data_IF_741992066014
#
_entry.id   IF_741992066014
#
_cell.length_a   1.000
_cell.length_b   1.000
_cell.length_c   1.000
_cell.angle_alpha   90.00
_cell.angle_beta   90.00
_cell.angle_gamma   90.00
#
_symmetry.space_group_name_H-M   'P 1'
#
loop_
_entity.id
_entity.type
_entity.pdbx_description
1 polymer ?
#
# COMPACT_ATOMS: atom_id res chain seq x y z
N UNK A 1 -4.41 23.87 -26.63
CA UNK A 1 -3.81 25.35 -25.32
C UNK A 1 -2.93 24.97 -24.21
N UNK A 2 -2.88 23.69 -23.88
CA UNK A 2 -1.76 23.35 -23.04
C UNK A 2 -0.42 22.82 -23.63
N UNK A 3 -0.07 22.31 -24.60
CA UNK A 3 0.85 22.26 -25.73
C UNK A 3 2.17 23.44 -26.15
N UNK A 4 1.12 24.46 -26.35
CA UNK A 4 2.05 26.04 -26.44
C UNK A 4 2.42 26.18 -24.79
N UNK A 5 1.43 26.24 -23.81
CA UNK A 5 2.33 27.02 -22.50
C UNK A 5 3.32 26.19 -22.09
N UNK A 6 3.43 24.93 -21.72
CA UNK A 6 4.59 23.85 -21.20
C UNK A 6 6.09 24.39 -22.35
N UNK A 7 5.98 24.41 -23.93
CA UNK A 7 6.95 24.21 -23.99
C UNK A 7 7.49 26.17 -23.90
N UNK A 8 6.70 27.28 -23.83
CA UNK A 8 6.90 28.27 -23.56
C UNK A 8 7.63 28.85 -22.05
N UNK A 9 7.56 27.63 -21.06
CA UNK A 9 8.13 27.97 -19.44
C UNK A 9 9.23 27.28 -19.79
N UNK A 10 9.95 26.31 -20.48
CA UNK A 10 10.77 25.65 -20.93
C UNK A 10 11.38 26.31 -21.87
N UNK A 11 10.96 27.04 -22.86
CA UNK A 11 12.22 27.72 -24.05
C UNK A 11 12.44 28.99 -23.15
N UNK A 12 11.93 29.50 -22.46
CA UNK A 12 12.21 30.59 -21.43
C UNK A 12 13.53 30.44 -20.96
N UNK A 13 13.85 29.64 -20.09
CA UNK A 13 14.56 29.41 -19.53
C UNK A 13 16.37 29.41 -19.97
N UNK A 14 16.19 28.69 -21.41
CA UNK A 14 17.42 28.29 -22.03
C UNK A 14 18.09 29.40 -22.86
N UNK A 15 16.97 30.69 -22.97
CA UNK A 15 17.67 31.99 -23.83
C UNK A 15 17.91 32.79 -23.13
N UNK A 16 18.02 33.38 -21.68
CA UNK A 16 18.26 34.46 -20.96
C UNK A 16 19.09 34.09 -20.31
N UNK A 17 20.56 34.07 -20.07
CA UNK A 17 21.72 33.70 -19.34
C UNK A 17 22.97 33.54 -19.62
N UNK A 18 23.37 34.71 -20.38
CA UNK A 18 25.08 34.85 -20.49
C UNK A 18 25.31 35.74 -21.70
N UNK A 19 25.15 37.23 -21.32
CA UNK A 19 25.80 38.97 -21.65
C UNK A 19 26.67 39.16 -21.25
N UNK A 20 27.62 39.13 -20.83
CA UNK A 20 28.98 39.55 -20.25
C UNK A 20 30.14 39.05 -20.36
N UNK A 21 30.92 39.70 -21.58
CA UNK A 21 32.05 39.76 -21.54
C UNK A 21 32.95 38.54 -21.72
N UNK A 22 33.23 38.11 -23.35
CA UNK A 22 34.69 38.25 -24.41
C UNK A 22 34.29 38.72 -25.55
N UNK A 23 35.44 39.79 -26.22
CA UNK A 23 35.25 39.66 -27.32
C UNK A 23 36.24 38.54 -28.03
N UNK A 24 35.90 37.66 -28.52
CA UNK A 24 36.91 36.48 -29.62
C UNK A 24 36.05 37.03 -30.83
N UNK A 25 36.37 36.98 -32.15
CA UNK A 25 36.04 37.25 -33.11
C UNK A 25 36.45 35.84 -33.84
N UNK A 26 35.19 34.82 -33.78
CA UNK A 26 35.69 34.15 -35.06
C UNK A 26 34.55 34.20 -35.98
N UNK A 27 35.15 34.12 -37.17
CA UNK A 27 34.33 34.11 -38.57
C UNK A 27 33.82 32.96 -38.59
N UNK A 28 32.52 32.94 -38.59
CA UNK A 28 30.95 32.25 -38.43
C UNK A 28 30.01 32.55 -39.21
N UNK A 29 30.17 31.40 -40.64
CA UNK A 29 28.78 30.91 -41.36
C UNK A 29 27.96 31.23 -40.94
N UNK A 30 26.95 32.22 -41.29
CA UNK A 30 25.47 32.62 -40.83
C UNK A 30 24.74 31.07 -40.72
N UNK A 31 24.33 30.82 -40.03
CA UNK A 31 23.18 29.70 -40.01
C UNK A 31 21.79 30.13 -40.54
N UNK A 32 21.19 29.61 -42.10
CA UNK A 32 20.41 29.91 -42.28
C UNK A 32 19.00 30.14 -41.59
N UNK A 33 18.40 31.02 -41.36
CA UNK A 33 17.46 31.48 -40.32
C UNK A 33 16.29 30.39 -40.57
N UNK A 34 15.65 29.15 -40.14
CA UNK A 34 14.78 28.17 -39.97
C UNK A 34 13.75 29.35 -40.33
N UNK A 35 12.98 28.85 -41.17
CA UNK A 35 11.82 29.37 -41.41
C UNK A 35 10.50 28.94 -40.38
N UNK A 36 10.06 29.65 -39.93
CA UNK A 36 8.81 29.96 -38.88
C UNK A 36 7.76 28.40 -39.60
N UNK A 37 8.07 27.19 -38.97
CA UNK A 37 6.97 26.45 -39.38
C UNK A 37 5.66 26.84 -38.91
N UNK A 38 4.79 27.53 -40.17
CA UNK A 38 3.55 27.94 -40.08
C UNK A 38 2.92 26.47 -39.65
N UNK A 39 2.41 26.47 -38.04
CA UNK A 39 1.36 25.17 -37.55
C UNK A 39 -0.10 25.69 -37.29
N UNK A 40 -0.33 25.31 -38.56
CA UNK A 40 -2.00 25.79 -39.37
C UNK A 40 -2.64 24.58 -38.46
N UNK A 41 -2.83 24.65 -37.12
CA UNK A 41 -3.73 23.86 -36.68
C UNK A 41 -5.12 24.09 -36.77
N UNK A 42 -5.64 23.36 -37.59
CA UNK A 42 -7.42 23.20 -37.78
C UNK A 42 -7.98 23.39 -36.59
N UNK A 43 -8.83 24.20 -36.03
CA UNK A 43 -9.74 24.18 -34.91
C UNK A 43 -10.19 22.79 -34.30
N UNK A 44 -10.32 22.15 -33.89
CA UNK A 44 -11.28 21.06 -33.81
C UNK A 44 -12.04 21.91 -32.89
N UNK A 45 -13.19 21.71 -33.45
CA UNK A 45 -14.64 22.22 -33.35
C UNK A 45 -14.56 21.59 -31.13
N UNK A 46 -14.71 22.85 -30.57
CA UNK A 46 -14.68 22.97 -29.24
C UNK A 46 -16.09 22.01 -28.86
N UNK A 47 -15.61 20.99 -28.20
CA UNK A 47 -16.58 20.15 -27.54
C UNK A 47 -17.50 20.65 -26.45
N UNK A 48 -18.83 20.73 -26.73
CA UNK A 48 -19.53 21.33 -25.10
C UNK A 48 -19.72 20.02 -24.15
N UNK A 49 -18.88 20.58 -23.27
CA UNK A 49 -18.68 19.66 -21.92
C UNK A 49 -20.39 19.95 -21.31
N UNK A 50 -21.14 18.84 -20.81
CA UNK A 50 -22.13 18.61 -19.70
C UNK A 50 -21.24 18.38 -18.79
N UNK A 51 -22.47 18.74 -17.62
CA UNK A 51 -21.69 18.56 -16.10
C UNK A 51 -21.46 16.78 -15.67
N UNK A 52 -22.03 15.61 -16.78
CA UNK A 52 -21.95 14.45 -16.32
C UNK A 52 -20.59 14.25 -17.00
N UNK A 53 -20.19 15.22 -18.06
CA UNK A 53 -18.95 14.15 -18.81
C UNK A 53 -18.01 15.29 -18.14
N UNK A 54 -17.52 16.02 -17.15
CA UNK A 54 -16.94 16.61 -16.54
C UNK A 54 -16.73 15.66 -15.03
N UNK A 55 -17.93 15.36 -14.80
CA UNK A 55 -17.84 14.19 -13.15
C UNK A 55 -17.26 12.81 -13.60
N UNK A 56 -17.67 12.44 -15.21
CA UNK A 56 -16.84 10.89 -15.58
C UNK A 56 -15.34 11.52 -15.61
N UNK A 57 -14.95 12.43 -16.72
CA UNK A 57 -13.81 12.66 -16.99
C UNK A 57 -12.92 13.01 -15.17
N UNK A 58 -13.23 13.27 -14.39
CA UNK A 58 -12.77 13.79 -13.02
C UNK A 58 -12.54 12.23 -12.28
N UNK A 59 -13.43 11.28 -12.47
CA UNK A 59 -13.49 9.74 -11.81
C UNK A 59 -12.60 9.04 -12.33
N UNK A 60 -12.83 9.28 -13.83
CA UNK A 60 -11.21 8.43 -14.61
C UNK A 60 -10.40 9.00 -14.51
N UNK A 61 -9.99 10.07 -14.30
CA UNK A 61 -8.96 10.89 -14.13
C UNK A 61 -8.23 10.37 -12.83
N UNK A 62 -9.12 10.59 -11.78
CA UNK A 62 -8.85 10.02 -10.43
C UNK A 62 -8.26 8.92 -10.01
N UNK A 63 -9.03 7.49 -11.24
CA UNK A 63 -8.33 6.45 -11.41
C UNK A 63 -7.67 6.16 -11.85
N UNK A 64 -6.94 6.50 -12.75
CA UNK A 64 -6.00 6.99 -13.61
C UNK A 64 -4.98 7.73 -12.72
N UNK A 65 -4.77 8.60 -11.70
CA UNK A 65 -4.26 9.06 -10.93
C UNK A 65 -3.61 8.21 -10.00
N UNK A 66 -4.43 7.02 -9.58
CA UNK A 66 -4.71 5.65 -8.13
C UNK A 66 -4.06 4.79 -9.36
N UNK A 67 -3.62 4.86 -10.39
CA UNK A 67 -3.06 3.52 -11.17
C UNK A 67 -1.35 4.14 -10.96
N UNK A 68 -0.76 2.25 -10.55
CA UNK A 68 0.86 2.31 -10.62
C UNK A 68 1.23 2.92 -12.09
N UNK A 69 2.45 3.37 -11.90
CA UNK A 69 2.98 3.87 -13.22
C UNK A 69 2.69 5.14 -13.71
N UNK A 70 1.40 5.56 -13.21
CA UNK A 70 0.61 6.73 -14.15
C UNK A 70 1.63 7.97 -14.09
N UNK A 71 1.70 8.54 -15.39
CA UNK A 71 2.09 9.30 -15.58
C UNK A 71 1.11 10.43 -16.39
N UNK A 72 1.32 11.85 -15.37
CA UNK A 72 0.09 13.21 -15.84
C UNK A 72 0.64 13.67 -17.03
N UNK A 73 1.66 13.56 -18.06
CA UNK A 73 2.98 13.81 -18.67
C UNK A 73 3.22 12.87 -20.22
N UNK A 74 2.96 11.74 -19.96
CA UNK A 74 2.88 11.05 -20.87
C UNK A 74 2.13 11.59 -22.27
N UNK A 75 0.78 11.71 -22.72
CA UNK A 75 0.16 12.26 -23.76
C UNK A 75 1.26 13.35 -24.04
N UNK A 76 1.46 14.07 -23.25
CA UNK A 76 2.25 15.79 -23.46
C UNK A 76 3.60 15.64 -24.34
N UNK A 77 4.17 14.71 -23.60
CA UNK A 77 5.49 14.44 -24.35
C UNK A 77 5.79 13.20 -25.39
N UNK A 78 4.56 12.23 -25.64
CA UNK A 78 5.00 11.75 -26.59
C UNK A 78 4.95 11.71 -27.59
N UNK A 79 5.13 12.87 -28.60
CA UNK A 79 5.53 13.74 -29.46
C UNK A 79 7.27 14.05 -29.38
N UNK A 80 7.93 14.36 -28.07
CA UNK A 80 9.05 14.67 -28.19
C UNK A 80 9.88 13.54 -28.53
N UNK A 81 11.31 13.74 -29.27
CA UNK A 81 12.36 13.06 -29.41
C UNK A 81 13.01 12.55 -28.10
N UNK A 82 14.18 12.06 -27.94
CA UNK A 82 15.03 11.55 -27.28
C UNK A 82 15.63 13.02 -26.61
N UNK A 83 16.07 13.67 -27.87
CA UNK A 83 16.82 14.65 -27.14
C UNK A 83 16.54 15.89 -26.36
N UNK A 84 15.02 16.20 -27.02
CA UNK A 84 13.82 17.32 -26.55
C UNK A 84 13.89 16.74 -24.49
N UNK A 85 13.51 15.37 -24.74
CA UNK A 85 13.20 14.73 -23.21
C UNK A 85 15.01 15.45 -22.46
N UNK A 86 16.30 14.82 -22.96
CA UNK A 86 17.23 15.16 -22.00
C UNK A 86 17.44 16.90 -22.36
N UNK A 87 17.20 17.25 -23.12
CA UNK A 87 17.44 19.08 -22.92
C UNK A 87 16.59 19.24 -21.59
N UNK A 88 15.43 18.72 -21.35
CA UNK A 88 14.24 19.10 -20.35
C UNK A 88 14.67 18.83 -18.94
N UNK A 89 15.11 18.07 -19.09
CA UNK A 89 15.74 17.19 -17.84
C UNK A 89 17.23 17.91 -17.56
N UNK A 90 17.98 18.11 -18.07
CA UNK A 90 19.36 19.26 -18.11
C UNK A 90 18.65 20.40 -17.72
N UNK A 91 17.84 20.88 -18.16
CA UNK A 91 17.30 22.12 -17.61
C UNK A 91 16.39 22.04 -16.22
N UNK A 92 15.69 21.11 -16.30
CA UNK A 92 15.36 21.38 -14.40
C UNK A 92 16.40 20.42 -13.66
N UNK A 93 17.56 20.34 -13.95
CA UNK A 93 18.81 20.01 -12.83
C UNK A 93 19.29 21.36 -12.90
N UNK A 94 19.73 22.34 -13.88
CA UNK A 94 20.06 23.89 -13.75
C UNK A 94 19.03 24.20 -13.16
N UNK A 95 18.22 24.54 -13.63
CA UNK A 95 17.20 25.88 -12.45
C UNK A 95 16.15 24.28 -11.69
N UNK A 96 16.33 24.10 -10.70
CA UNK A 96 15.42 23.60 -9.31
C UNK A 96 14.18 24.77 -9.11
N UNK A 97 14.57 25.68 -9.08
CA UNK A 97 13.56 26.89 -8.55
C UNK A 97 12.65 27.05 -9.73
N UNK A 98 13.02 26.64 -11.01
CA UNK A 98 12.27 26.66 -12.26
C UNK A 98 11.00 25.78 -12.08
N UNK A 99 10.94 24.21 -11.01
CA UNK A 99 10.00 23.58 -10.93
C UNK A 99 9.50 24.28 -9.31
N UNK A 100 8.19 24.26 -10.18
CA UNK A 100 7.45 24.18 -8.65
C UNK A 100 7.48 23.64 -7.19
N UNK A 101 8.12 24.34 -6.59
CA UNK A 101 8.71 23.44 -4.85
C UNK A 101 7.58 22.31 -4.72
N UNK A 102 6.02 23.10 -4.88
CA UNK A 102 5.08 21.87 -3.92
C UNK A 102 4.63 21.76 -5.38
N UNK A 103 3.63 20.45 -5.16
CA UNK A 103 2.74 19.92 -6.00
C UNK A 103 3.01 18.82 -7.17
N UNK A 104 2.08 18.73 -8.24
CA UNK A 104 2.59 17.38 -9.69
C UNK A 104 3.87 17.90 -10.67
N UNK A 105 3.69 19.76 -10.47
CA UNK A 105 5.32 19.63 -11.19
C UNK A 105 6.22 19.71 -10.71
N UNK A 106 6.64 19.11 -9.50
CA UNK A 106 8.42 18.46 -8.53
C UNK A 106 8.49 17.12 -9.64
N UNK A 107 7.12 16.36 -10.12
CA UNK A 107 7.51 14.92 -10.12
C UNK A 107 7.71 14.69 -12.00
N UNK A 108 7.89 15.92 -12.40
CA UNK A 108 8.32 16.33 -14.16
C UNK A 108 9.33 15.63 -14.24
N UNK A 109 10.37 15.86 -13.37
CA UNK A 109 12.05 15.29 -13.94
C UNK A 109 11.53 14.06 -13.80
N UNK A 110 10.76 13.48 -12.83
CA UNK A 110 10.86 11.99 -12.78
C UNK A 110 9.90 11.41 -14.08
N UNK A 111 8.73 11.69 -14.08
CA UNK A 111 8.00 11.40 -15.41
C UNK A 111 8.62 11.80 -16.85
N UNK A 112 9.48 12.81 -16.60
CA UNK A 112 10.34 12.58 -18.17
C UNK A 112 11.38 11.35 -18.44
N UNK A 113 12.09 11.48 -16.93
CA UNK A 113 12.98 10.27 -17.10
C UNK A 113 11.83 8.67 -16.95
N UNK A 114 11.35 8.77 -16.71
CA UNK A 114 10.21 7.84 -17.23
C UNK A 114 10.07 7.07 -18.50
N UNK A 115 9.93 7.97 -19.17
CA UNK A 115 9.10 8.55 -20.81
C UNK A 115 10.60 8.02 -21.32
N UNK A 116 11.72 8.00 -21.18
CA UNK A 116 12.75 7.85 -21.42
C UNK A 116 13.54 6.32 -21.22
N UNK A 117 13.27 6.06 -19.57
CA UNK A 117 13.88 4.76 -19.34
C UNK A 117 12.81 3.69 -20.56
N UNK A 118 11.48 4.11 -20.90
CA UNK A 118 10.56 3.00 -21.93
C UNK A 118 11.06 3.16 -23.30
N UNK A 119 12.02 4.08 -23.96
CA UNK A 119 12.28 4.26 -25.33
C UNK A 119 13.61 3.63 -24.94
N UNK A 120 14.31 3.89 -24.09
CA UNK A 120 15.90 3.64 -24.07
C UNK A 120 16.54 3.52 -22.54
N UNK A 121 16.53 2.49 -21.70
CA UNK A 121 16.41 2.23 -20.65
C UNK A 121 18.26 2.49 -20.44
N UNK A 122 19.09 1.78 -21.18
CA UNK A 122 20.77 1.98 -21.11
C UNK A 122 21.04 3.60 -21.68
N UNK A 123 20.56 4.13 -22.44
CA UNK A 123 21.01 5.42 -22.58
C UNK A 123 20.42 6.32 -21.26
N UNK A 124 19.21 6.03 -20.82
CA UNK A 124 18.73 6.76 -19.45
C UNK A 124 19.49 6.35 -18.46
N UNK A 125 20.25 4.90 -17.89
CA UNK A 125 21.13 4.57 -17.02
C UNK A 125 22.09 5.21 -17.08
N UNK A 126 22.60 5.13 -18.17
CA UNK A 126 24.06 5.80 -18.43
C UNK A 126 24.12 7.19 -18.02
N UNK A 127 22.90 7.77 -18.76
CA UNK A 127 22.90 9.65 -18.03
C UNK A 127 22.73 9.44 -16.52
N UNK A 128 21.84 9.23 -15.90
CA UNK A 128 21.80 9.01 -14.46
C UNK A 128 22.73 8.44 -13.93
N UNK A 129 24.06 7.35 -14.17
CA UNK A 129 25.18 7.35 -14.09
C UNK A 129 26.37 8.58 -13.93
N UNK A 130 26.29 9.16 -14.86
CA UNK A 130 27.04 10.72 -15.07
C UNK A 130 26.47 11.55 -14.27
N UNK A 131 25.51 11.47 -13.49
CA UNK A 131 24.55 12.72 -13.04
C UNK A 131 25.19 12.54 -11.07
N UNK A 132 26.33 13.95 -10.93
CA UNK A 132 26.86 13.89 -9.47
C UNK A 132 26.04 13.70 -8.62
N UNK A 133 26.46 13.02 -7.52
CA UNK A 133 25.67 12.36 -6.15
C UNK A 133 24.57 13.87 -5.93
N UNK A 134 23.59 13.96 -5.33
CA UNK A 134 23.09 14.81 -4.87
C UNK A 134 21.29 14.55 -4.61
N UNK A 135 20.78 15.40 -4.13
CA UNK A 135 18.99 15.25 -3.69
C UNK A 135 18.19 14.93 -5.04
N UNK A 136 18.38 15.74 -5.65
CA UNK A 136 17.95 15.53 -7.28
C UNK A 136 18.26 14.17 -7.97
N UNK A 137 19.77 13.47 -7.93
CA UNK A 137 20.10 12.59 -8.37
C UNK A 137 19.17 11.13 -7.47
N UNK A 138 19.31 11.39 -6.20
CA UNK A 138 18.36 10.61 -5.14
C UNK A 138 16.94 10.77 -5.23
N UNK A 139 15.92 11.72 -5.85
CA UNK A 139 14.63 12.08 -6.72
C UNK A 139 14.65 11.40 -8.17
N UNK A 140 15.42 11.66 -8.74
CA UNK A 140 15.28 10.79 -9.95
C UNK A 140 15.47 9.27 -10.10
N UNK A 141 16.03 8.62 -8.71
CA UNK A 141 16.34 7.43 -8.59
C UNK A 141 15.07 6.38 -7.70
N UNK A 142 14.43 7.08 -7.00
CA UNK A 142 13.09 6.96 -6.77
C UNK A 142 12.12 7.16 -7.52
N UNK A 143 11.87 8.01 -8.20
CA UNK A 143 10.82 8.13 -9.10
C UNK A 143 11.06 6.81 -10.76
N UNK A 144 12.64 6.58 -10.77
CA UNK A 144 13.33 5.81 -11.64
C UNK A 144 12.91 4.10 -11.17
N UNK A 145 12.70 3.57 -9.57
CA UNK A 145 12.57 2.45 -9.61
C UNK A 145 10.79 2.34 -9.51
N UNK A 146 10.23 3.27 -9.07
CA UNK A 146 8.66 2.90 -9.78
C UNK A 146 8.40 2.71 -10.87
N UNK A 147 9.47 2.99 -11.85
CA UNK A 147 9.40 3.15 -13.77
C UNK A 147 9.83 2.45 -14.05
N UNK A 148 10.89 1.29 -14.09
CA UNK A 148 11.55 0.44 -13.97
C UNK A 148 10.47 -0.87 -14.83
N UNK A 149 11.27 -0.87 -16.37
CA UNK A 149 10.11 -1.54 -17.04
C UNK A 149 10.42 -3.57 -16.49
N UNK A 150 9.16 -4.01 -16.64
CA UNK A 150 8.89 -5.17 -15.78
C UNK A 150 9.44 -6.12 -17.15
N UNK A 151 9.63 -6.03 -17.66
CA UNK A 151 10.42 -7.31 -18.69
C UNK A 151 11.82 -6.91 -18.53
N UNK A 152 12.05 -5.96 -17.94
CA UNK A 152 13.91 -6.05 -17.38
C UNK A 152 13.89 -6.15 -15.79
N UNK A 153 13.05 -6.80 -15.11
CA UNK A 153 12.66 -5.98 -13.59
C UNK A 153 14.05 -7.42 -13.01
N UNK A 154 14.77 -8.44 -13.84
CA UNK A 154 15.65 -9.05 -13.45
C UNK A 154 17.32 -8.27 -12.98
N UNK A 155 17.37 -7.39 -14.21
CA UNK A 155 18.52 -6.35 -14.73
C UNK A 155 18.52 -5.41 -13.05
N UNK A 156 16.53 -4.77 -13.02
CA UNK A 156 16.84 -3.71 -11.73
C UNK A 156 17.37 -5.02 -10.61
N UNK A 157 17.05 -6.16 -10.47
CA UNK A 157 17.79 -6.54 -9.38
C UNK A 157 19.49 -6.42 -8.74
N UNK A 158 20.15 -6.51 -10.42
CA UNK A 158 21.52 -6.50 -10.27
C UNK A 158 22.02 -4.57 -10.03
N UNK A 159 21.11 -3.77 -10.59
CA UNK A 159 21.81 -2.06 -10.96
C UNK A 159 21.01 -1.91 -9.48
N UNK A 160 20.21 -2.43 -8.45
CA UNK A 160 19.84 -2.32 -6.77
C UNK A 160 21.24 -2.59 -6.33
N UNK A 161 21.44 -4.12 -7.01
CA UNK A 161 22.03 -4.67 -6.07
C UNK A 161 24.02 -3.30 -5.95
N UNK A 162 23.98 -2.87 -7.44
CA UNK A 162 25.51 -2.52 -7.59
C UNK A 162 25.15 -0.55 -6.94
N UNK A 163 23.89 -1.00 -7.18
CA UNK A 163 24.46 0.58 -6.03
C UNK A 163 23.04 0.97 -4.93
N UNK A 164 23.27 -0.11 -4.11
CA UNK A 164 22.89 0.50 -2.70
C UNK A 164 22.55 1.51 -2.28
N UNK A 165 23.40 1.76 -2.25
CA UNK A 165 23.60 3.37 -1.23
C UNK A 165 23.13 4.57 -1.54
N UNK A 166 22.59 4.44 -3.17
CA UNK A 166 21.91 5.29 -3.70
C UNK A 166 19.79 5.01 -3.50
N UNK A 167 19.79 4.14 -2.65
CA UNK A 167 18.48 3.74 -2.87
C UNK A 167 18.46 3.24 -1.49
N UNK A 168 18.20 4.56 -0.69
CA UNK A 168 17.53 4.18 1.13
C UNK A 168 15.87 4.15 0.95
N UNK A 169 16.26 2.96 2.03
CA UNK A 169 14.67 2.74 2.43
C UNK A 169 13.96 1.99 1.90
N UNK A 170 13.05 2.28 1.59
CA UNK A 170 11.81 1.73 0.61
C UNK A 170 11.71 1.70 -0.82
N UNK A 171 12.42 2.79 -1.05
CA UNK A 171 12.84 2.95 -2.78
C UNK A 171 13.30 2.24 -3.29
N UNK A 172 13.91 1.00 -3.23
CA UNK A 172 14.19 -0.16 -3.92
C UNK A 172 13.29 -1.20 -4.07
N UNK A 173 12.51 -1.78 -3.23
CA UNK A 173 11.67 -2.55 -2.89
C UNK A 173 10.62 -2.25 -4.07
N UNK A 174 9.91 -1.48 -4.78
CA UNK A 174 9.33 -1.06 -5.99
C UNK A 174 10.09 -2.03 -7.44
N UNK A 175 11.29 -2.12 -6.85
CA UNK A 175 11.98 -2.56 -8.46
C UNK A 175 11.86 -4.01 -8.15
N UNK A 176 12.46 -4.26 -7.14
CA UNK A 176 12.16 -6.18 -6.31
C UNK A 176 10.67 -6.40 -6.37
N UNK A 177 10.18 -5.85 -6.02
CA UNK A 177 8.72 -6.47 -6.30
C UNK A 177 7.97 -6.39 -8.03
N UNK A 178 8.50 -5.59 -8.95
CA UNK A 178 8.34 -5.52 -10.04
C UNK A 178 9.12 -6.84 -10.66
N UNK A 179 10.46 -7.31 -10.26
CA UNK A 179 10.96 -8.63 -10.33
C UNK A 179 10.44 -9.85 -9.74
N UNK A 180 9.58 -9.99 -8.60
CA UNK A 180 8.58 -11.24 -8.38
C UNK A 180 8.08 -11.15 -9.02
N UNK A 181 6.86 -9.76 -9.36
CA UNK A 181 5.72 -10.10 -10.13
C UNK A 181 6.07 -10.10 -11.70
N UNK A 182 7.31 -9.93 -12.07
CA UNK A 182 7.30 -10.50 -12.93
C UNK A 182 7.44 -12.11 -13.75
N UNK A 183 7.93 -12.60 -12.35
CA UNK A 183 8.90 -13.99 -12.15
C UNK A 183 7.24 -15.00 -12.22
N UNK A 184 6.45 -14.19 -11.43
CA UNK A 184 5.19 -15.05 -11.16
C UNK A 184 4.28 -15.46 -12.80
N UNK A 185 4.68 -14.41 -13.79
CA UNK A 185 3.82 -14.44 -14.87
C UNK A 185 5.04 -16.13 -15.52
N UNK A 186 6.40 -16.32 -15.01
CA UNK A 186 6.70 -17.53 -15.92
C UNK A 186 6.94 -18.80 -14.74
N UNK A 187 6.11 -18.75 -13.79
CA UNK A 187 5.87 -19.55 -12.44
C UNK A 187 6.46 -19.74 -11.24
N UNK A 188 6.69 -20.92 -10.77
CA UNK A 188 6.85 -21.00 -9.12
C UNK A 188 8.27 -20.82 -9.04
N UNK A 189 9.10 -21.61 -10.04
CA UNK A 189 10.68 -21.78 -10.22
C UNK A 189 11.48 -20.37 -10.47
N UNK A 190 10.84 -19.78 -11.42
CA UNK A 190 10.90 -18.57 -11.47
C UNK A 190 11.26 -17.29 -10.35
N UNK A 191 9.96 -18.03 -9.56
CA UNK A 191 9.96 -16.76 -8.46
C UNK A 191 10.93 -17.45 -7.28
N UNK A 192 11.28 -18.70 -7.08
CA UNK A 192 12.32 -18.88 -6.68
C UNK A 192 13.75 -18.64 -6.73
N UNK A 193 13.74 -18.59 -7.85
CA UNK A 193 15.45 -18.01 -8.56
C UNK A 193 15.09 -16.96 -8.22
N UNK A 194 14.44 -15.64 -8.63
CA UNK A 194 14.12 -15.01 -8.19
C UNK A 194 14.55 -14.22 -6.75
N UNK A 195 13.96 -14.89 -5.55
CA UNK A 195 14.21 -14.58 -4.60
C UNK A 195 15.66 -14.76 -3.83
N UNK A 196 16.01 -16.12 -4.18
CA UNK A 196 17.42 -16.31 -3.97
C UNK A 196 18.28 -15.29 -4.80
N UNK A 197 18.25 -14.85 -5.57
CA UNK A 197 19.24 -13.57 -6.53
C UNK A 197 19.01 -12.48 -5.64
N UNK A 198 17.74 -12.23 -5.32
CA UNK A 198 17.75 -11.08 -3.85
C UNK A 198 18.66 -10.99 -3.14
N UNK A 199 18.33 -12.32 -2.16
CA UNK A 199 18.89 -13.07 -1.19
C UNK A 199 20.29 -13.05 -1.11
N UNK A 200 20.96 -13.26 -2.49
CA UNK A 200 22.51 -13.32 -2.43
C UNK A 200 22.99 -11.97 -2.58
N UNK A 201 22.13 -11.17 -3.64
CA UNK A 201 22.21 -9.88 -3.52
C UNK A 201 22.51 -9.18 -2.48
N UNK A 202 21.83 -9.42 -0.72
CA UNK A 202 21.90 -9.00 0.62
C UNK A 202 21.09 -8.06 0.28
N UNK A 203 19.95 -8.01 -0.47
CA UNK A 203 19.17 -6.81 -0.56
C UNK A 203 17.76 -6.96 0.51
N UNK A 204 17.25 -6.36 1.00
CA UNK A 204 15.72 -6.45 2.19
C UNK A 204 14.60 -6.67 1.19
N UNK A 205 13.64 -7.43 1.99
CA UNK A 205 12.82 -7.26 1.05
C UNK A 205 11.72 -6.30 1.90
N UNK A 206 11.63 -5.15 1.12
CA UNK A 206 9.89 -4.71 1.65
C UNK A 206 8.70 -4.87 1.55
N UNK A 207 7.91 -4.44 2.30
CA UNK A 207 6.60 -4.79 2.16
C UNK A 207 6.24 -4.22 0.21
N UNK A 208 5.51 -5.52 -0.37
CA UNK A 208 4.94 -5.73 -1.27
C UNK A 208 4.46 -4.14 -1.78
N UNK A 209 3.56 -3.19 -1.42
CA UNK A 209 3.11 -2.44 -1.31
C UNK A 209 2.18 -2.64 -2.28
N UNK A 210 2.12 -2.40 -3.45
CA UNK A 210 1.29 -3.47 -4.63
C UNK A 210 0.38 -4.29 -4.30
N UNK A 211 -0.39 -4.62 -4.88
CA UNK A 211 -1.34 -6.24 -4.71
C UNK A 211 -0.22 -7.20 -5.77
N UNK A 212 0.16 -7.85 -5.51
CA UNK A 212 0.43 -9.06 -5.97
C UNK A 212 0.04 -9.61 -7.18
N UNK A 213 0.04 -9.88 -8.69
CA UNK A 213 -0.78 -10.34 -9.49
C UNK A 213 -0.28 -11.44 -10.34
N UNK A 214 -1.14 -12.28 -9.33
CA UNK A 214 -0.51 -14.02 -9.61
C UNK A 214 -1.13 -14.80 -11.10
N UNK A 215 -1.01 -15.50 -12.22
CA UNK A 215 -1.50 -16.02 -13.26
C UNK A 215 -2.88 -16.97 -12.22
N UNK A 216 -4.10 -17.39 -12.52
CA UNK A 216 -5.16 -18.44 -12.11
C UNK A 216 -4.33 -19.80 -12.10
N UNK A 217 -3.72 -20.25 -13.01
CA UNK A 217 -3.40 -21.62 -13.39
C UNK A 217 -2.08 -21.73 -12.40
N UNK A 218 -0.97 -20.69 -11.25
CA UNK A 218 -0.21 -20.19 -10.76
C UNK A 218 -0.13 -21.70 -9.60
N UNK A 219 0.97 -22.76 -9.65
CA UNK A 219 1.30 -23.78 -8.92
C UNK A 219 1.57 -23.38 -7.50
N UNK A 220 0.64 -22.59 -6.50
CA UNK A 220 1.58 -22.10 -4.84
C UNK A 220 1.91 -22.96 -4.50
N UNK A 221 1.46 -24.68 -4.25
CA UNK A 221 2.30 -25.70 -3.40
C UNK A 221 3.78 -25.86 -3.70
N UNK A 222 4.10 -25.19 -5.07
CA UNK A 222 5.75 -25.72 -5.42
C UNK A 222 6.39 -24.99 -5.21
N UNK A 223 5.61 -23.16 -4.78
CA UNK A 223 6.20 -22.32 -4.34
C UNK A 223 6.28 -22.29 -2.55
N UNK A 224 5.49 -22.77 -2.35
CA UNK A 224 4.90 -22.42 -0.75
C UNK A 224 6.06 -23.71 0.16
N UNK A 225 5.95 -25.13 -0.92
CA UNK A 225 6.97 -25.76 -0.08
C UNK A 225 8.57 -25.61 0.23
N UNK A 226 8.46 -24.27 -0.83
CA UNK A 226 10.11 -24.15 -1.31
C UNK A 226 10.48 -23.64 0.33
N UNK A 227 11.85 -23.68 0.81
CA UNK A 227 12.45 -23.29 1.30
C UNK A 227 13.12 -21.49 1.13
N UNK A 228 13.29 -21.16 0.10
CA UNK A 228 13.37 -19.35 -0.52
C UNK A 228 12.18 -18.74 0.37
N UNK A 229 10.23 -19.48 0.56
CA UNK A 229 9.46 -18.87 0.91
C UNK A 229 9.45 -18.50 2.68
N UNK A 230 10.15 -19.68 3.15
CA UNK A 230 9.93 -19.00 4.99
C UNK A 230 11.10 -18.12 4.79
N UNK A 231 12.35 -17.38 4.25
CA UNK A 231 13.02 -16.83 4.13
C UNK A 231 12.17 -15.48 4.29
N UNK A 232 11.28 -15.43 3.42
CA UNK A 232 10.71 -13.90 2.94
C UNK A 232 9.10 -13.82 3.57
N UNK A 233 9.01 -15.14 4.04
CA UNK A 233 7.82 -14.67 4.99
C UNK A 233 7.65 -13.76 6.30
N UNK A 234 8.71 -13.91 7.23
CA UNK A 234 8.93 -12.25 7.81
C UNK A 234 8.42 -11.03 7.28
N UNK A 235 9.10 -10.63 6.43
CA UNK A 235 9.08 -9.55 5.54
C UNK A 235 7.63 -9.53 4.71
N UNK A 236 6.67 -10.24 4.86
CA UNK A 236 5.69 -10.07 4.62
C UNK A 236 4.87 -10.80 3.19
N UNK A 237 6.27 -10.99 2.67
CA UNK A 237 6.44 -11.70 0.77
C UNK A 237 5.38 -12.90 1.05
N UNK A 238 5.91 -13.35 1.89
CA UNK A 238 5.68 -14.69 2.25
C UNK A 238 4.38 -14.96 2.32
N UNK A 239 3.37 -14.06 3.32
CA UNK A 239 1.71 -14.08 3.53
C UNK A 239 1.30 -13.37 2.20
N UNK A 240 1.71 -12.46 1.26
CA UNK A 240 1.21 -12.26 0.21
C UNK A 240 0.94 -13.18 -0.80
N UNK A 241 1.80 -14.03 -1.16
CA UNK A 241 1.77 -15.46 -1.63
C UNK A 241 0.62 -16.27 -1.19
N UNK A 242 0.76 -16.73 0.53
CA UNK A 242 -0.32 -17.58 1.00
C UNK A 242 -1.89 -16.82 0.30
N UNK A 243 -1.84 -15.41 0.75
CA UNK A 243 -3.14 -14.39 0.29
C UNK A 243 -3.52 -14.61 -1.39
N UNK A 244 -2.60 -14.71 -2.06
CA UNK A 244 -2.89 -15.20 -3.16
C UNK A 244 -3.70 -16.70 -3.28
N UNK A 245 -2.77 -17.29 -2.76
CA UNK A 245 -3.42 -18.92 -2.87
C UNK A 245 -4.69 -19.07 -2.07
N UNK A 246 -4.72 -18.62 -0.93
CA UNK A 246 -6.06 -18.37 -0.64
C UNK A 246 -7.29 -18.20 -1.20
N UNK A 247 -7.08 -17.17 -2.26
CA UNK A 247 -8.07 -16.46 -3.35
C UNK A 247 -8.35 -17.91 -4.21
N UNK A 248 -7.32 -18.61 -4.52
CA UNK A 248 -7.73 -19.57 -5.51
C UNK A 248 -8.34 -21.12 -4.63
N UNK A 249 -7.27 -21.18 -3.42
CA UNK A 249 -7.27 -22.66 -2.72
C UNK A 249 -7.34 -22.46 -1.62
N UNK A 250 -8.90 -22.02 -0.75
CA UNK A 250 -8.94 -21.71 0.61
C UNK A 250 -8.49 -22.50 1.45
N UNK A 251 -8.59 -23.94 1.14
CA UNK A 251 -8.76 -24.92 2.12
C UNK A 251 -6.99 -25.46 1.92
N UNK A 252 -6.38 -25.37 0.99
CA UNK A 252 -5.08 -25.87 0.85
C UNK A 252 -3.75 -24.63 1.32
N UNK A 253 -4.40 -23.43 1.37
CA UNK A 253 -3.70 -22.51 1.83
C UNK A 253 -4.14 -22.65 3.36
N UNK A 254 -4.43 -22.78 3.69
CA UNK A 254 -5.25 -22.69 4.88
C UNK A 254 -4.33 -24.04 6.02
N UNK A 255 -4.24 -25.26 4.94
CA UNK A 255 -3.44 -26.23 6.25
C UNK A 255 -2.10 -26.25 5.93
N UNK A 256 -1.54 -25.57 4.85
CA UNK A 256 -0.32 -25.20 4.65
C UNK A 256 0.35 -23.77 5.80
N UNK A 257 -0.56 -22.83 5.73
CA UNK A 257 -0.52 -21.63 6.55
C UNK A 257 -0.42 -22.79 8.51
N UNK A 258 -1.05 -22.57 8.60
CA UNK A 258 -1.28 -23.44 10.22
C UNK A 258 -0.03 -24.62 10.11
N UNK A 259 0.15 -25.51 9.60
CA UNK A 259 1.09 -26.67 9.39
C UNK A 259 2.45 -25.90 9.74
N UNK A 260 2.90 -25.04 8.86
CA UNK A 260 4.23 -24.06 8.56
C UNK A 260 4.12 -23.04 9.54
N UNK A 261 2.97 -22.13 10.11
CA UNK A 261 3.54 -21.00 10.48
C UNK A 261 2.39 -20.86 11.62
N UNK A 262 1.74 -21.89 12.23
CA UNK A 262 0.69 -22.38 13.60
C UNK A 262 -0.24 -21.08 12.89
N UNK A 263 -1.37 -21.38 13.76
CA UNK A 263 -2.57 -20.85 14.21
C UNK A 263 -2.84 -19.04 13.81
N UNK A 264 -1.58 -18.58 14.30
CA UNK A 264 -1.38 -17.07 14.55
C UNK A 264 -1.50 -16.67 13.42
N UNK A 265 -1.04 -17.53 12.64
CA UNK A 265 -1.04 -16.55 11.05
C UNK A 265 -2.09 -17.14 10.18
N UNK A 266 -3.25 -17.41 10.82
CA UNK A 266 -4.51 -17.62 9.62
C UNK A 266 -5.50 -16.81 9.55
N UNK A 267 -4.63 -16.10 10.89
CA UNK A 267 -5.54 -14.41 10.58
C UNK A 267 -5.61 -13.73 9.69
N UNK A 268 -3.99 -13.27 9.20
CA UNK A 268 -3.57 -12.62 8.30
C UNK A 268 -4.15 -13.13 6.81
N UNK A 269 -4.25 -14.37 6.35
CA UNK A 269 -4.42 -14.59 5.11
C UNK A 269 -6.21 -14.19 5.39
N UNK A 270 -7.21 -13.85 5.98
CA UNK A 270 -9.08 -13.31 5.63
C UNK A 270 -8.72 -11.99 6.01
N UNK A 271 -7.57 -11.51 6.40
CA UNK A 271 -7.80 -9.81 6.91
C UNK A 271 -7.69 -9.08 5.97
N UNK A 272 -6.61 -9.62 4.79
CA UNK A 272 -5.74 -8.57 3.82
C UNK A 272 -6.68 -8.88 1.76
N UNK A 273 -7.15 -10.15 1.57
CA UNK A 273 -7.38 -10.93 0.81
C UNK A 273 -8.59 -9.76 0.23
N UNK A 274 -8.20 -8.95 -1.08
CA UNK A 274 -9.04 -8.17 -2.05
C UNK A 274 -10.51 -8.69 -2.15
N UNK A 275 -10.96 -9.65 -1.33
CA UNK A 275 -12.23 -10.32 -1.51
C UNK A 275 -13.20 -10.16 -0.78
N UNK A 276 -14.03 -10.72 -0.42
CA UNK A 276 -15.76 -10.70 0.47
C UNK A 276 -15.15 -10.81 1.49
N UNK A 277 -14.46 -10.16 2.45
CA UNK A 277 -14.35 -10.15 4.31
C UNK A 277 -15.32 -10.98 4.79
N UNK A 278 -16.30 -10.23 4.19
CA UNK A 278 -17.67 -11.37 5.18
C UNK A 278 -17.27 -12.76 5.24
N UNK A 279 -17.65 -12.77 3.88
CA UNK A 279 -17.43 -14.69 3.68
C UNK A 279 -16.30 -15.57 4.32
N UNK A 280 -15.25 -14.27 4.28
CA UNK A 280 -14.04 -15.20 4.66
C UNK A 280 -13.48 -15.04 6.00
N UNK A 281 -14.38 -13.83 6.86
CA UNK A 281 -14.44 -14.29 8.11
C UNK A 281 -15.55 -15.74 8.51
N UNK A 282 -16.13 -15.27 7.95
CA UNK A 282 -17.92 -16.41 8.34
C UNK A 282 -16.97 -17.96 8.31
N UNK A 283 -16.16 -17.87 6.73
CA UNK A 283 -15.49 -19.33 7.12
C UNK A 283 -14.57 -19.68 7.79
N UNK A 284 -13.67 -18.56 8.05
CA UNK A 284 -13.08 -18.92 9.68
C UNK A 284 -13.41 -19.08 10.73
N UNK A 285 -14.24 -18.80 10.74
CA UNK A 285 -15.21 -19.00 11.90
C UNK A 285 -15.88 -20.51 11.95
N UNK A 286 -16.03 -21.23 10.90
CA UNK A 286 -16.15 -22.73 10.77
C UNK A 286 -14.92 -23.62 10.66
N UNK A 287 -13.90 -22.94 10.42
CA UNK A 287 -12.47 -23.68 11.10
C UNK A 287 -12.17 -23.35 13.10
N UNK A 288 -12.37 -22.15 13.58
CA UNK A 288 -12.46 -22.14 14.81
C UNK A 288 -13.25 -22.86 15.57
N UNK A 289 -14.14 -23.17 14.99
CA UNK A 289 -15.31 -24.18 15.48
C UNK A 289 -14.62 -25.47 15.17
N UNK A 290 -13.72 -26.02 14.42
CA UNK A 290 -13.36 -27.16 13.80
C UNK A 290 -12.20 -27.28 14.96
N UNK A 291 -11.47 -26.47 15.82
CA UNK A 291 -10.44 -26.24 16.97
C UNK A 291 -10.66 -27.36 18.28
N UNK A 292 -9.69 -27.80 18.73
CA UNK A 292 -9.87 -27.95 20.14
C UNK A 292 -9.52 -26.92 20.83
N UNK A 293 -9.76 -26.69 22.09
CA UNK A 293 -9.92 -25.95 23.11
C UNK A 293 -8.68 -24.96 22.97
N UNK A 294 -7.63 -25.91 23.39
CA UNK A 294 -6.30 -25.07 23.34
C UNK A 294 -5.73 -24.57 22.05
N UNK A 295 -6.00 -25.27 20.83
CA UNK A 295 -5.66 -24.25 19.30
C UNK A 295 -6.83 -23.48 19.47
N UNK A 296 -8.29 -23.19 19.84
CA UNK A 296 -8.97 -22.14 20.15
C UNK A 296 -8.23 -20.85 20.80
N UNK A 297 -7.82 -20.96 21.99
CA UNK A 297 -7.11 -20.35 22.60
C UNK A 297 -6.01 -19.38 22.04
N UNK A 298 -4.91 -20.75 21.40
CA UNK A 298 -3.86 -20.03 20.82
C UNK A 298 -4.50 -18.81 19.79
N UNK A 299 -5.32 -19.22 18.97
CA UNK A 299 -6.10 -18.60 17.47
C UNK A 299 -6.58 -17.44 18.46
N UNK A 300 -7.21 -17.32 19.41
CA UNK A 300 -8.32 -16.06 19.88
C UNK A 300 -7.36 -15.45 20.88
N UNK A 301 -6.05 -15.64 21.38
CA UNK A 301 -4.59 -15.08 21.69
C UNK A 301 -4.12 -13.89 20.43
N UNK A 302 -3.98 -14.73 19.40
CA UNK A 302 -3.18 -13.66 18.43
C UNK A 302 -3.98 -12.79 17.62
N UNK A 303 -5.20 -12.93 17.79
CA UNK A 303 -6.26 -12.03 17.26
C UNK A 303 -6.88 -10.98 17.94
N UNK A 304 -6.51 -11.19 19.34
CA UNK A 304 -6.92 -10.23 20.52
C UNK A 304 -6.64 -8.74 19.94
N UNK A 305 -5.11 -8.51 19.64
CA UNK A 305 -5.20 -7.11 19.01
C UNK A 305 -6.19 -6.81 17.87
N UNK A 306 -6.07 -7.10 17.29
CA UNK A 306 -7.30 -6.68 15.58
C UNK A 306 -8.62 -6.56 15.81
N UNK A 307 -8.86 -7.99 17.36
CA UNK A 307 -10.51 -8.01 17.58
C UNK A 307 -11.17 -6.52 18.56
N UNK A 308 -9.84 -6.58 19.39
CA UNK A 308 -9.67 -5.01 20.31
C UNK A 308 -10.30 -3.75 19.47
N UNK A 309 -9.04 -3.48 18.53
CA UNK A 309 -9.28 -2.29 17.75
C UNK A 309 -10.29 -2.43 16.34
N UNK A 310 -10.90 -3.56 16.32
CA UNK A 310 -11.68 -3.57 15.27
C UNK A 310 -12.99 -4.45 15.67
N UNK A 311 -13.85 -3.89 16.53
CA UNK A 311 -14.43 -5.26 16.63
C UNK A 311 -15.68 -6.18 15.64
N UNK A 312 -15.77 -5.30 14.77
CA UNK A 312 -16.73 -5.79 13.44
C UNK A 312 -15.69 -7.08 12.88
N UNK A 313 -14.58 -7.70 13.08
CA UNK A 313 -14.10 -8.62 12.36
C UNK A 313 -14.50 -10.02 13.78
N UNK A 314 -14.97 -9.80 14.87
CA UNK A 314 -15.20 -10.78 15.83
C UNK A 314 -16.62 -10.82 15.68
N UNK A 315 -17.14 -9.73 15.60
CA UNK A 315 -18.82 -9.97 14.80
C UNK A 315 -18.90 -10.59 13.32
N UNK A 316 -17.87 -10.78 12.62
CA UNK A 316 -18.08 -11.42 10.97
C UNK A 316 -17.66 -12.74 11.54
N UNK A 317 -16.27 -13.15 12.39
CA UNK A 317 -16.09 -14.59 12.93
C UNK A 317 -17.52 -15.21 13.86
N UNK A 318 -18.38 -14.49 14.23
CA UNK A 318 -19.47 -15.60 14.98
C UNK A 318 -20.01 -15.49 14.33
N UNK A 319 -20.70 -14.94 13.00
CA UNK A 319 -22.16 -15.56 11.99
C UNK A 319 -21.36 -16.83 11.42
N UNK A 320 -20.02 -16.82 11.58
CA UNK A 320 -19.38 -18.36 11.04
C UNK A 320 -19.47 -19.63 12.18
N UNK A 321 -20.09 -18.97 13.32
CA UNK A 321 -19.48 -20.09 14.29
C UNK A 321 -21.14 -20.85 14.31
N UNK A 322 -21.63 -22.20 14.66
CA UNK A 322 -22.37 -22.64 14.73
C UNK A 322 -22.91 -23.19 16.20
N UNK A 323 -21.55 -23.51 16.97
CA UNK A 323 -22.09 -23.93 18.15
C UNK A 323 -22.38 -21.99 19.06
N UNK A 324 -23.62 -22.02 19.84
CA UNK A 324 -24.23 -20.92 20.23
C UNK A 324 -23.12 -20.52 21.54
N UNK A 325 -22.07 -21.62 22.69
CA UNK A 325 -21.55 -21.45 23.56
C UNK A 325 -20.50 -20.69 23.30
N UNK A 326 -19.92 -21.26 22.14
CA UNK A 326 -18.41 -20.06 21.33
C UNK A 326 -18.76 -18.92 20.76
N UNK A 327 -20.06 -18.82 19.82
CA UNK A 327 -20.77 -17.35 19.66
C UNK A 327 -20.81 -16.44 20.71
N UNK A 328 -21.15 -17.41 22.33
CA UNK A 328 -21.63 -16.23 23.40
C UNK A 328 -20.50 -16.02 24.03
N UNK A 329 -19.37 -16.76 24.14
CA UNK A 329 -17.83 -16.91 24.55
C UNK A 329 -16.81 -16.02 23.60
N UNK A 330 -17.43 -15.91 22.24
CA UNK A 330 -16.15 -14.85 21.46
C UNK A 330 -17.17 -13.18 21.48
N UNK A 331 -18.36 -13.06 21.38
CA UNK A 331 -19.12 -11.72 22.06
C UNK A 331 -18.60 -11.66 22.89
N UNK A 332 -18.46 -12.23 24.00
CA UNK A 332 -18.21 -11.46 25.34
C UNK A 332 -17.01 -11.16 25.77
N UNK A 333 -15.62 -12.11 25.55
CA UNK A 333 -14.67 -11.85 24.67
C UNK A 333 -13.92 -10.23 24.67
N UNK A 334 -14.13 -10.65 22.81
CA UNK A 334 -14.21 -9.09 22.23
C UNK A 334 -15.24 -8.07 22.43
N UNK A 335 -16.33 -8.50 22.76
CA UNK A 335 -17.23 -7.24 22.84
C UNK A 335 -17.25 -6.34 24.67
N UNK A 336 -16.08 -6.92 25.47
CA UNK A 336 -15.72 -6.41 26.47
C UNK A 336 -14.59 -5.71 26.51
N UNK A 337 -13.82 -6.81 25.98
CA UNK A 337 -12.22 -6.36 25.49
C UNK A 337 -12.33 -4.87 24.80
N UNK A 338 -13.14 -4.54 24.05
CA UNK A 338 -12.96 -3.60 22.83
C UNK A 338 -13.77 -2.29 23.60
N UNK A 339 -13.80 -2.17 24.51
CA UNK A 339 -14.21 -0.79 25.49
C UNK A 339 -13.15 -0.60 25.80
N UNK A 340 -12.27 -0.79 26.28
CA UNK A 340 -10.57 -0.22 26.33
C UNK A 340 -10.75 0.30 24.94
N UNK A 341 -10.72 0.11 23.82
CA UNK A 341 -10.57 0.62 22.30
C UNK A 341 -11.57 2.14 21.88
N UNK A 342 -10.62 2.28 20.56
CA UNK A 342 -11.52 3.58 20.34
C UNK A 342 -13.27 3.29 19.63
N UNK A 343 -13.40 2.08 19.18
CA UNK A 343 -14.43 1.46 18.85
C UNK A 343 -15.94 1.13 19.81
N UNK A 344 -16.17 1.93 20.78
CA UNK A 344 -17.11 2.08 22.13
C UNK A 344 -18.60 1.12 21.35
N UNK A 345 -19.14 2.14 20.04
CA UNK A 345 -20.13 1.88 20.00
C UNK A 345 -20.16 -0.10 19.12
N UNK A 346 -18.90 0.06 18.25
CA UNK A 346 -18.86 -1.41 17.62
C UNK A 346 -18.70 -2.34 18.95
N UNK A 347 -18.05 -1.99 19.96
CA UNK A 347 -17.70 -2.78 20.98
C UNK A 347 -19.26 -3.57 21.86
N UNK A 348 -20.47 -2.36 21.88
CA UNK A 348 -21.48 -2.46 22.51
C UNK A 348 -22.53 -3.48 21.64
N UNK A 349 -22.12 -3.43 20.31
CA UNK A 349 -23.40 -3.81 19.15
C UNK A 349 -22.89 -5.25 19.63
N UNK A 350 -21.80 -5.54 19.63
CA UNK A 350 -21.20 -6.59 19.75
C UNK A 350 -21.87 -7.24 20.81
N UNK A 351 -21.71 -6.82 22.10
CA UNK A 351 -22.17 -7.29 23.49
C UNK A 351 -23.79 -7.15 23.33
N UNK A 352 -24.19 -6.51 22.34
CA UNK A 352 -26.33 -6.83 22.26
C UNK A 352 -26.41 -7.82 21.95
N UNK A 353 -25.68 -8.78 21.12
CA UNK A 353 -26.03 -10.49 20.58
C UNK A 353 -25.79 -11.10 21.73
N UNK A 354 -25.43 -11.02 23.05
CA UNK A 354 -25.82 -11.80 23.89
C UNK A 354 -26.94 -11.53 24.45
N UNK A 355 -27.90 -12.93 24.64
CA UNK A 355 -29.37 -12.51 25.19
C UNK A 355 -29.68 -12.01 26.69
N UNK A 356 -28.49 -12.44 27.77
CA UNK A 356 -28.68 -12.23 28.70
C UNK A 356 -27.78 -10.92 29.14
N UNK A 357 -28.41 -9.51 29.47
CA UNK A 357 -27.74 -8.26 30.06
C UNK A 357 -26.60 -8.73 31.02
N UNK A 358 -27.06 -9.73 31.80
CA UNK A 358 -26.11 -9.61 33.40
C UNK A 358 -24.79 -10.59 32.89
N UNK A 359 -24.38 -11.13 32.05
CA UNK A 359 -23.63 -11.78 31.55
C UNK A 359 -22.70 -10.81 30.54
N UNK A 360 -23.41 -9.51 29.69
CA UNK A 360 -22.65 -8.77 29.34
C UNK A 360 -21.93 -7.76 30.47
N UNK A 361 -22.56 -7.32 31.56
CA UNK A 361 -22.09 -6.67 32.70
C UNK A 361 -20.88 -7.34 32.91
N UNK A 362 -21.14 -8.96 33.88
CA UNK A 362 -20.24 -9.69 34.16
C UNK A 362 -18.95 -9.49 33.46
N UNK A 363 -19.22 -9.84 31.96
CA UNK A 363 -17.87 -9.68 31.19
C UNK A 363 -16.85 -8.44 30.91
N UNK A 364 -17.85 -7.42 30.66
CA UNK A 364 -17.10 -6.43 31.25
C UNK A 364 -16.01 -5.75 32.78
N UNK A 365 -17.23 -6.36 33.65
CA UNK A 365 -16.18 -6.31 35.21
C UNK A 365 -14.64 -7.19 35.14
N UNK A 366 -15.09 -8.65 34.54
CA UNK A 366 -13.94 -8.94 34.86
C UNK A 366 -12.83 -8.76 33.24
N UNK A 367 -12.97 -8.21 32.62
CA UNK A 367 -11.94 -7.40 31.56
C UNK A 367 -11.51 -6.29 32.64
N UNK A 368 -12.32 -5.18 33.24
CA UNK A 368 -11.50 -4.38 34.11
C UNK A 368 -10.92 -4.85 35.12
N UNK A 369 -11.04 -6.13 35.75
CA UNK A 369 -10.64 -6.48 36.37
C UNK A 369 -9.39 -6.90 36.62
N UNK A 370 -9.22 -8.05 35.53
CA UNK A 370 -7.87 -8.57 34.78
C UNK A 370 -6.57 -7.77 34.32
N UNK A 371 -7.53 -6.50 34.13
CA UNK A 371 -6.19 -5.20 33.11
C UNK A 371 -6.07 -4.44 34.33
N UNK A 372 -6.56 -4.58 35.64
CA UNK A 372 -6.22 -3.69 36.84
C UNK A 372 -4.40 -4.79 37.47
N UNK A 373 -5.18 -6.05 37.40
CA UNK A 373 -3.70 -6.89 37.76
C UNK A 373 -2.61 -6.95 37.32
N UNK A 374 -2.75 -5.96 35.36
CA UNK A 374 -1.59 -6.55 34.48
C UNK A 374 -0.83 -5.22 34.66
N UNK A 375 -1.49 -3.96 35.16
CA UNK A 375 -0.67 -3.08 35.01
C UNK A 375 -0.48 -2.19 33.83
N UNK A 376 -1.44 -3.06 32.23
CA UNK A 376 -1.63 -2.19 31.37
C UNK A 376 -1.90 -0.83 31.31
N UNK A 377 -1.13 -0.15 30.83
CA UNK A 377 -1.53 1.17 30.80
C UNK A 377 -2.40 1.57 29.68
N UNK A 378 -3.91 1.97 29.99
CA UNK A 378 -4.59 2.04 29.31
C UNK A 378 -5.06 3.72 28.75
N UNK A 379 -3.94 3.73 27.30
CA UNK A 379 -4.82 4.36 26.66
C UNK A 379 -6.12 4.42 26.13
N UNK A 380 -7.23 4.65 27.19
CA UNK A 380 -8.38 4.89 26.84
C UNK A 380 -8.54 6.28 25.66
N UNK A 381 -8.79 5.60 24.77
CA UNK A 381 -9.95 7.07 23.95
C UNK A 381 -11.23 7.06 24.13
N UNK A 382 -11.52 7.10 25.02
CA UNK A 382 -12.73 7.19 25.66
C UNK A 382 -12.93 9.20 25.46
N UNK A 383 -12.47 9.70 24.30
CA UNK A 383 -12.18 11.23 23.69
C UNK A 383 -13.72 11.47 23.68
N UNK A 384 -14.57 11.34 24.54
CA UNK A 384 -15.87 12.21 24.92
C UNK A 384 -16.84 12.38 26.18
N UNK A 385 -17.09 13.11 26.34
CA UNK A 385 -18.08 13.14 27.25
C UNK A 385 -19.71 12.29 26.96
N UNK A 386 -19.93 12.35 25.42
CA UNK A 386 -20.95 11.38 25.42
C UNK A 386 -20.13 10.18 25.28
N UNK A 387 -19.50 9.17 24.73
CA UNK A 387 -19.01 8.04 25.17
C UNK A 387 -19.48 7.81 26.30
N UNK A 388 -18.84 7.93 27.53
CA UNK A 388 -19.15 7.92 28.54
C UNK A 388 -20.93 7.92 28.97
N UNK A 389 -21.29 8.66 28.56
CA UNK A 389 -22.76 8.95 28.57
C UNK A 389 -23.87 7.87 27.90
N UNK A 390 -23.46 7.51 27.02
CA UNK A 390 -23.64 6.61 26.26
C UNK A 390 -23.59 5.19 26.68
N UNK A 391 -22.53 5.08 27.00
CA UNK A 391 -21.84 3.73 27.95
C UNK A 391 -22.80 3.87 29.34
N UNK A 392 -23.28 4.59 30.11
CA UNK A 392 -23.89 4.90 31.16
C UNK A 392 -25.59 4.31 31.06
N UNK A 393 -25.96 5.05 29.67
CA UNK A 393 -27.12 4.80 29.30
C UNK A 393 -27.59 3.00 28.96
N UNK A 394 -26.46 2.64 28.19
CA UNK A 394 -26.40 1.39 27.54
C UNK A 394 -26.58 0.36 29.02
N UNK A 395 -25.24 0.64 29.73
CA UNK A 395 -25.78 0.10 31.01
C UNK A 395 -27.03 -0.13 32.03
N UNK A 396 -27.48 1.42 32.20
CA UNK A 396 -29.25 1.04 32.51
C UNK A 396 -30.36 0.32 31.79
N UNK A 397 -30.12 0.32 30.47
CA UNK A 397 -30.33 -0.13 29.90
C UNK A 397 -30.54 -1.96 30.16
N UNK A 398 -29.36 -2.74 29.99
CA UNK A 398 -29.29 -3.75 30.54
C UNK A 398 -28.95 -3.87 32.14
N UNK A 399 -29.75 -2.96 32.91
CA UNK A 399 -30.39 -3.24 34.26
C UNK A 399 -29.15 -3.26 34.89
N UNK A 400 -27.57 -2.78 34.84
CA UNK A 400 -27.02 -2.82 35.87
C UNK A 400 -27.32 -1.83 36.96
N UNK A 401 -26.86 -2.32 38.35
CA UNK A 401 -27.26 -1.58 39.63
C UNK A 401 -25.95 0.04 39.33
N UNK A 402 -26.08 0.87 40.15
CA UNK A 402 -25.29 2.30 40.53
C UNK A 402 -24.38 1.94 40.38
N UNK A 403 -23.90 1.02 40.92
CA UNK A 403 -22.62 0.13 41.55
C UNK A 403 -21.76 -0.33 40.42
N UNK A 404 -22.40 -0.79 39.66
CA UNK A 404 -21.82 -1.60 39.00
C UNK A 404 -21.21 -0.59 37.64
N UNK A 405 -22.33 0.21 37.39
CA UNK A 405 -21.99 1.52 36.58
C UNK A 405 -21.29 2.21 36.88
N UNK A 406 -20.47 2.73 38.49
CA UNK A 406 -19.97 3.26 38.98
C UNK A 406 -18.43 2.59 38.25
N UNK A 407 -18.56 1.18 38.91
CA UNK A 407 -17.38 0.35 38.80
C UNK A 407 -16.72 0.39 37.13
N UNK A 408 -17.41 0.02 36.49
CA UNK A 408 -17.06 0.01 34.89
C UNK A 408 -16.65 1.72 34.48
N UNK A 409 -17.64 2.41 34.68
CA UNK A 409 -17.20 3.78 34.10
C UNK A 409 -15.35 4.74 35.41
N UNK A 410 -15.45 3.64 36.59
CA UNK A 410 -14.21 3.97 37.07
C UNK A 410 -13.05 3.32 36.34
N UNK A 411 -13.18 1.97 35.65
CA UNK A 411 -12.18 1.17 35.19
C UNK A 411 -12.06 1.72 33.87
N UNK A 412 -12.84 2.35 33.26
CA UNK A 412 -12.65 3.05 31.67
C UNK A 412 -12.46 4.35 32.09
N UNK A 413 -11.61 5.28 33.08
CA UNK A 413 -11.45 6.38 33.12
C UNK A 413 -9.85 6.06 32.77
N UNK A 414 -9.47 7.52 32.43
CA UNK A 414 -8.33 7.19 31.94
C UNK A 414 -6.85 7.45 32.82
#
# INVERSE_FOLDING_TARGET
MLKSGLIFVIAAAAGWGLSSFVKVTPETAVPEKAKPVAVIEKAVPKQKWTREDVLRSAKERAEQVSSPGFNAYEEVVADWTTAEIRAALEASLKHPGCLLSDGPASELPASLLGVWMKRDLDAALAWMEALETGTMKRKLLQGMASRWPLERAAEGVDYLASHRDSFPGVSGSLILNKAIQHSTGEGPEAVKVMIRKIQDAGLEFANLGEELKVPEDFNFQTLMDSPELDLIWENGIGEEFARQWFAQDREAAYAWTQRKHGLESVFNLTYRVGGNLRADMQWLGGKVEAMNADQQEVFFGSVDSAFRYSPSFAGLLVEGLKDPALQEQTLLRYGAAALNGPAVPDALALLEKVSEPSKRIAAIQQVLSAAEGEGIERKIYLNAKSHGEFLRRKLGEWQATPEQIEFIMKGLAP
#
